data_IF_291219470372
#
_entry.id   IF_291219470372
#
_cell.length_a   1.000
_cell.length_b   1.000
_cell.length_c   1.000
_cell.angle_alpha   90.00
_cell.angle_beta   90.00
_cell.angle_gamma   90.00
#
_symmetry.space_group_name_H-M   'P 1'
#
loop_
_entity.id
_entity.type
_entity.pdbx_description
1 polymer ?
#
# COMPACT_ATOMS: atom_id res chain seq x y z
N UNK A 1 22.47 7.94 -5.76
CA UNK A 1 22.53 9.14 -4.97
C UNK A 1 23.25 9.36 -4.28
N UNK A 2 24.10 10.30 -4.05
CA UNK A 2 24.62 10.79 -2.58
C UNK A 2 23.54 10.69 -1.60
N UNK A 3 24.26 10.33 -0.53
CA UNK A 3 23.09 9.91 0.74
C UNK A 3 23.64 10.20 1.83
N UNK A 4 23.50 10.55 2.78
CA UNK A 4 24.14 10.30 4.29
C UNK A 4 22.83 9.79 5.20
N UNK A 5 23.15 8.69 5.62
CA UNK A 5 22.22 7.78 6.47
C UNK A 5 22.71 7.68 7.85
N UNK A 6 22.96 9.10 8.64
CA UNK A 6 22.91 9.09 10.01
C UNK A 6 21.73 9.59 10.44
N UNK A 7 20.68 8.85 11.15
CA UNK A 7 19.18 8.87 11.32
C UNK A 7 19.04 10.13 12.16
N UNK A 8 19.86 10.75 12.66
CA UNK A 8 20.21 12.33 13.65
C UNK A 8 20.25 13.33 12.64
N UNK A 9 20.24 13.46 11.60
CA UNK A 9 19.86 14.23 10.73
C UNK A 9 18.34 14.67 10.44
N UNK A 10 17.74 13.19 10.38
CA UNK A 10 16.15 13.54 9.96
C UNK A 10 16.00 12.80 11.68
N UNK A 11 15.91 13.27 12.86
CA UNK A 11 15.27 12.41 13.90
C UNK A 11 14.25 13.49 14.26
N UNK A 12 14.14 15.06 13.96
CA UNK A 12 12.81 15.79 14.29
C UNK A 12 12.61 16.44 13.08
N UNK A 13 12.88 16.09 11.87
CA UNK A 13 11.84 16.51 10.71
C UNK A 13 11.56 15.08 9.89
N UNK A 14 10.07 15.68 9.11
CA UNK A 14 10.05 14.43 8.15
C UNK A 14 11.01 14.23 7.10
N UNK A 15 10.71 13.15 6.57
CA UNK A 15 12.08 12.64 5.68
C UNK A 15 11.38 11.92 3.92
N UNK A 16 11.18 12.13 3.24
CA UNK A 16 11.02 11.31 1.94
C UNK A 16 12.37 11.41 0.83
N UNK A 17 12.30 9.74 0.56
CA UNK A 17 12.81 9.55 -0.66
C UNK A 17 11.95 9.14 -1.83
N UNK A 18 11.78 10.00 -3.12
CA UNK A 18 11.15 9.52 -4.11
C UNK A 18 12.11 9.18 -5.17
N UNK A 19 12.59 8.38 -5.45
CA UNK A 19 13.28 7.75 -6.66
C UNK A 19 12.15 7.20 -8.01
N UNK A 20 12.60 7.87 -9.55
CA UNK A 20 11.94 7.22 -10.41
C UNK A 20 12.92 7.01 -11.45
N UNK A 21 12.48 5.44 -11.63
CA UNK A 21 13.36 4.68 -12.72
C UNK A 21 12.25 4.69 -14.31
N UNK A 22 13.10 5.44 -15.25
CA UNK A 22 12.14 5.47 -16.37
C UNK A 22 12.44 4.57 -17.78
N UNK A 23 11.70 3.93 -17.85
CA UNK A 23 11.92 2.90 -18.51
C UNK A 23 10.67 2.56 -20.19
N UNK A 24 12.42 2.52 -21.15
CA UNK A 24 11.46 2.91 -22.44
C UNK A 24 10.45 1.34 -22.58
N UNK A 25 9.23 1.23 -23.00
CA UNK A 25 8.10 0.34 -23.48
C UNK A 25 8.82 -0.61 -24.56
N UNK A 26 10.17 0.29 -25.42
CA UNK A 26 10.52 -0.48 -26.24
C UNK A 26 11.63 -2.02 -25.54
N UNK A 27 11.64 -1.33 -24.31
CA UNK A 27 12.88 -2.64 -23.76
C UNK A 27 11.89 -3.53 -23.81
N UNK A 28 11.93 -4.56 -24.33
CA UNK A 28 10.85 -5.86 -24.01
C UNK A 28 10.89 -6.70 -22.41
N UNK A 29 12.30 -6.91 -21.93
CA UNK A 29 12.19 -7.39 -20.56
C UNK A 29 11.33 -6.50 -19.77
N UNK A 30 11.38 -5.33 -19.41
CA UNK A 30 10.52 -4.40 -18.94
C UNK A 30 9.06 -4.88 -19.11
N UNK A 31 9.06 -3.99 -20.43
CA UNK A 31 7.33 -3.92 -20.87
C UNK A 31 7.04 -5.78 -20.90
N UNK A 32 6.94 -6.19 -21.12
CA UNK A 32 6.66 -7.79 -20.91
C UNK A 32 6.35 -8.40 -19.83
N UNK A 33 6.81 -7.59 -18.52
CA UNK A 33 6.85 -7.93 -17.23
C UNK A 33 5.34 -7.15 -16.63
N UNK A 34 4.92 -7.84 -15.73
CA UNK A 34 4.31 -7.00 -15.03
C UNK A 34 4.41 -6.67 -13.43
N UNK A 35 5.75 -7.66 -13.27
CA UNK A 35 6.13 -7.69 -11.59
C UNK A 35 7.81 -7.05 -11.89
N UNK A 36 8.37 -6.23 -10.96
CA UNK A 36 9.65 -5.69 -10.70
C UNK A 36 9.93 -6.25 -9.23
N UNK A 37 11.22 -6.62 -9.13
CA UNK A 37 11.87 -6.29 -8.00
C UNK A 37 13.00 -5.35 -8.08
N UNK A 38 12.55 -4.27 -6.83
CA UNK A 38 13.61 -3.52 -6.25
C UNK A 38 14.40 -3.26 -5.20
N UNK A 39 15.69 -2.54 -5.22
CA UNK A 39 16.60 -2.66 -3.92
C UNK A 39 17.18 -1.43 -3.82
N UNK A 40 17.40 -1.59 -2.21
CA UNK A 40 18.49 -0.53 -1.74
C UNK A 40 19.49 -0.96 -1.44
N UNK A 41 20.99 -0.28 -1.85
CA UNK A 41 21.91 -0.92 -1.40
C UNK A 41 21.94 -2.01 -1.58
N UNK A 42 21.32 -3.16 -2.29
CA UNK A 42 21.15 -4.74 -2.27
C UNK A 42 19.93 -5.11 -0.75
N UNK A 43 19.75 -4.30 -0.61
CA UNK A 43 18.47 -4.76 0.12
C UNK A 43 16.79 -4.86 -0.38
N UNK A 44 16.07 -5.61 -0.29
CA UNK A 44 14.81 -6.15 -1.25
C UNK A 44 13.78 -4.81 -0.87
N UNK A 45 13.08 -4.00 -1.76
CA UNK A 45 11.79 -3.20 -1.43
C UNK A 45 11.01 -4.26 -1.38
N UNK A 46 10.06 -3.90 -0.42
CA UNK A 46 8.56 -4.99 -0.33
C UNK A 46 7.48 -4.29 -0.59
N UNK A 47 6.12 -4.17 -0.70
CA UNK A 47 4.76 -4.16 -0.23
C UNK A 47 4.16 -2.58 -1.25
N UNK A 48 4.50 -1.66 -0.45
CA UNK A 48 4.01 0.22 -0.84
C UNK A 48 5.79 0.86 -1.46
N UNK A 49 6.66 -0.03 -1.18
CA UNK A 49 7.76 1.11 -1.81
C UNK A 49 8.02 0.80 -3.05
N UNK A 50 7.35 0.06 -3.99
CA UNK A 50 8.07 0.25 -5.06
C UNK A 50 6.70 0.05 -5.97
N UNK A 51 6.19 1.21 -7.30
CA UNK A 51 5.03 1.17 -7.46
C UNK A 51 5.52 1.55 -9.18
N UNK A 52 5.13 1.00 -10.32
CA UNK A 52 5.05 0.87 -11.58
C UNK A 52 3.96 1.34 -12.50
N UNK A 53 3.87 2.49 -13.27
CA UNK A 53 3.28 3.60 -13.77
C UNK A 53 3.65 2.87 -15.20
N UNK A 54 3.19 2.51 -16.12
CA UNK A 54 2.85 2.61 -17.45
C UNK A 54 1.98 3.47 -18.26
N UNK A 55 1.26 4.04 -17.38
CA UNK A 55 0.63 4.85 -18.34
C UNK A 55 0.84 6.42 -18.03
N UNK A 56 1.14 7.00 -17.12
CA UNK A 56 1.57 8.48 -17.10
C UNK A 56 2.44 8.89 -18.67
N UNK A 57 3.52 8.08 -18.75
CA UNK A 57 4.16 8.39 -20.17
C UNK A 57 3.67 7.73 -21.17
N UNK A 58 3.55 8.29 -22.61
CA UNK A 58 2.73 7.12 -23.66
C UNK A 58 3.91 6.26 -24.21
N UNK A 59 5.34 5.88 -23.92
CA UNK A 59 6.21 5.15 -23.98
C UNK A 59 7.30 4.96 -23.52
N UNK A 60 7.14 5.27 -22.22
CA UNK A 60 7.92 5.03 -20.94
C UNK A 60 6.82 4.27 -19.97
N UNK A 61 8.04 3.39 -19.17
CA UNK A 61 6.90 2.95 -18.16
C UNK A 61 8.22 3.27 -16.65
N UNK A 62 7.55 3.63 -15.58
CA UNK A 62 7.71 4.81 -14.79
C UNK A 62 8.07 3.82 -13.10
N UNK A 63 8.86 3.27 -12.62
CA UNK A 63 9.12 3.06 -11.48
C UNK A 63 9.59 3.95 -10.37
N UNK A 64 8.62 3.75 -9.69
CA UNK A 64 8.31 4.99 -8.49
C UNK A 64 8.71 4.20 -7.40
N UNK A 65 9.84 4.44 -6.46
CA UNK A 65 10.52 4.16 -5.50
C UNK A 65 10.53 5.00 -3.92
N UNK A 66 9.50 4.94 -3.23
CA UNK A 66 8.98 5.10 -2.14
C UNK A 66 9.97 4.86 -0.87
N UNK A 67 10.29 5.39 -0.20
CA UNK A 67 10.63 5.55 1.25
C UNK A 67 10.63 6.64 2.26
N UNK A 68 9.67 6.54 3.22
CA UNK A 68 9.45 6.87 4.20
C UNK A 68 10.53 7.11 5.49
N UNK A 69 10.19 7.82 6.02
CA UNK A 69 10.91 7.96 7.42
C UNK A 69 11.25 6.80 7.95
N UNK A 70 10.45 5.62 8.42
CA UNK A 70 10.54 4.40 8.87
C UNK A 70 11.85 3.40 8.01
N UNK A 71 11.33 3.21 7.00
CA UNK A 71 11.94 2.60 5.93
C UNK A 71 13.60 3.46 5.84
N UNK A 72 13.77 4.13 5.55
CA UNK A 72 14.91 5.04 5.50
C UNK A 72 15.70 4.54 7.48
N UNK A 73 15.35 5.00 7.89
CA UNK A 73 15.83 4.65 9.29
C UNK A 73 16.06 3.14 9.69
N UNK A 74 15.24 2.47 9.29
CA UNK A 74 15.61 0.89 9.47
C UNK A 74 16.75 0.37 8.36
N UNK A 75 16.43 1.02 7.10
CA UNK A 75 17.76 0.67 6.04
C UNK A 75 19.04 1.27 7.13
N UNK A 76 18.92 2.70 7.71
CA UNK A 76 20.53 3.19 7.89
C UNK A 76 21.13 2.25 9.41
N UNK A 77 19.93 1.34 9.92
CA UNK A 77 20.49 0.52 10.54
C UNK A 77 21.72 -0.65 10.04
N UNK A 78 21.46 -1.26 9.01
CA UNK A 78 22.01 -2.55 8.35
C UNK A 78 23.08 -1.68 6.97
N UNK A 79 22.50 -0.70 6.69
CA UNK A 79 23.50 0.25 5.67
C UNK A 79 24.77 0.47 6.49
N UNK A 80 26.02 0.09 5.84
CA UNK A 80 27.31 0.05 6.64
C UNK A 80 27.73 1.76 6.26
N UNK A 81 28.21 2.62 7.96
CA UNK A 81 28.18 3.77 7.97
C UNK A 81 29.70 4.51 7.02
N UNK A 82 29.99 3.89 6.71
CA UNK A 82 31.32 4.71 5.45
C UNK A 82 30.43 4.59 4.10
N UNK A 83 29.23 3.86 4.07
CA UNK A 83 28.60 4.10 2.65
C UNK A 83 27.66 5.70 2.61
N UNK A 84 28.07 6.21 1.33
CA UNK A 84 27.67 7.83 1.47
C UNK A 84 26.62 8.11 0.37
N UNK A 85 26.22 6.69 -0.60
CA UNK A 85 25.17 6.74 -1.75
C UNK A 85 23.76 5.87 -0.82
N UNK A 86 22.69 6.15 -1.57
CA UNK A 86 21.37 5.49 -1.75
C UNK A 86 21.63 5.02 -3.33
N UNK A 87 21.86 3.85 -3.46
CA UNK A 87 21.56 2.76 -4.82
C UNK A 87 20.73 2.21 -4.89
N UNK A 88 19.89 2.83 -6.08
CA UNK A 88 18.85 2.54 -6.02
C UNK A 88 18.72 1.17 -7.32
N UNK A 89 17.88 -0.07 -7.35
CA UNK A 89 18.31 -1.47 -8.53
C UNK A 89 16.61 -1.67 -8.89
N UNK A 90 16.48 -1.72 -9.98
CA UNK A 90 15.36 -2.08 -10.48
C UNK A 90 15.75 -3.23 -11.62
N UNK A 91 15.06 -4.69 -11.37
CA UNK A 91 14.82 -5.74 -12.64
C UNK A 91 13.55 -6.07 -12.79
N UNK A 92 12.88 -6.83 -13.84
CA UNK A 92 12.10 -7.22 -14.08
C UNK A 92 12.04 -8.73 -13.05
N UNK A 93 10.95 -9.21 -12.95
CA UNK A 93 10.59 -10.48 -12.04
C UNK A 93 9.83 -11.57 -13.09
N UNK A 94 9.37 -12.66 -12.38
CA UNK A 94 8.49 -13.50 -12.83
C UNK A 94 7.05 -13.07 -12.20
N UNK A 95 6.11 -13.20 -12.96
CA UNK A 95 4.83 -12.48 -12.99
C UNK A 95 4.20 -13.00 -11.25
N UNK A 96 4.30 -12.13 -10.41
CA UNK A 96 3.38 -12.11 -9.16
C UNK A 96 3.14 -10.82 -8.31
N UNK A 97 2.13 -10.25 -9.44
CA UNK A 97 1.38 -9.23 -9.27
C UNK A 97 0.44 -9.86 -8.10
N UNK A 98 0.21 -8.90 -6.92
CA UNK A 98 -0.60 -8.98 -5.41
C UNK A 98 -1.59 -7.57 -5.26
N UNK A 99 -2.90 -8.02 -4.92
CA UNK A 99 -3.52 -6.95 -4.78
C UNK A 99 -2.93 -6.24 -3.57
N UNK A 100 -2.61 -4.84 -3.81
CA UNK A 100 -2.18 -3.94 -3.34
C UNK A 100 -2.71 -4.11 -1.36
N UNK A 101 -2.46 -4.04 -0.06
CA UNK A 101 -2.61 -4.01 1.35
C UNK A 101 -2.64 -2.33 1.37
N UNK A 102 -1.64 -1.70 1.02
CA UNK A 102 -1.76 -0.43 1.11
C UNK A 102 -1.05 0.06 -0.04
N UNK A 103 -1.19 1.79 -0.01
CA UNK A 103 -0.49 2.58 -1.00
C UNK A 103 -0.11 4.15 -0.06
N UNK A 104 1.03 4.57 -0.41
CA UNK A 104 1.64 5.55 -0.45
C UNK A 104 1.11 6.69 -1.73
N UNK A 105 1.38 7.99 -1.17
CA UNK A 105 0.90 9.16 -2.05
C UNK A 105 2.35 9.61 -2.64
N UNK A 106 2.49 9.67 -4.11
CA UNK A 106 3.32 10.43 -4.87
C UNK A 106 4.09 11.28 -4.15
N UNK A 107 4.04 11.95 -3.75
CA UNK A 107 4.13 12.86 -2.31
C UNK A 107 4.74 12.87 -1.56
N UNK A 108 4.48 10.96 -0.79
CA UNK A 108 5.22 10.73 0.02
C UNK A 108 4.63 11.03 1.54
N UNK A 109 3.50 12.17 1.67
CA UNK A 109 3.14 12.49 2.81
C UNK A 109 2.04 11.57 3.56
N UNK A 110 1.12 11.07 2.39
CA UNK A 110 0.17 10.40 3.32
C UNK A 110 0.32 8.88 2.78
N UNK A 111 -0.43 8.04 3.36
CA UNK A 111 -0.95 6.34 2.74
C UNK A 111 -2.10 6.15 3.35
N UNK A 112 -2.58 4.81 2.45
CA UNK A 112 -3.54 4.50 2.61
C UNK A 112 -3.96 3.06 2.76
N UNK A 113 -4.33 2.33 3.92
CA UNK A 113 -4.03 0.80 4.01
C UNK A 113 -5.88 0.57 3.13
N UNK A 114 -5.37 -0.46 2.29
CA UNK A 114 -6.47 -0.93 1.65
C UNK A 114 -7.49 -2.34 2.40
N UNK A 115 -8.47 -2.88 2.93
CA UNK A 115 -9.02 -3.88 3.34
C UNK A 115 -9.97 -4.04 2.47
N UNK A 116 -10.65 -5.30 2.84
CA UNK A 116 -11.22 -5.90 1.58
C UNK A 116 -12.46 -7.07 2.19
N UNK A 117 -13.97 -6.54 2.47
CA UNK A 117 -15.32 -7.38 2.98
C UNK A 117 -15.99 -8.01 1.61
N UNK A 118 -16.14 -9.19 1.13
CA UNK A 118 -14.77 -10.17 1.78
C UNK A 118 -13.93 -10.34 1.16
N UNK A 119 -12.97 -10.96 2.20
CA UNK A 119 -11.62 -11.12 1.77
C UNK A 119 -11.11 -11.71 0.58
N UNK A 120 -12.05 -12.61 -0.07
CA UNK A 120 -12.10 -13.26 -1.36
C UNK A 120 -12.56 -12.04 -2.59
N UNK A 121 -11.78 -11.37 -3.37
CA UNK A 121 -12.22 -10.49 -4.26
C UNK A 121 -12.39 -11.60 -5.48
N UNK A 122 -13.76 -11.04 -6.44
CA UNK A 122 -14.68 -11.80 -7.31
C UNK A 122 -15.02 -11.04 -8.26
N UNK A 123 -14.79 -11.59 -9.49
CA UNK A 123 -15.05 -10.43 -10.96
C UNK A 123 -17.00 -10.61 -10.87
N UNK A 124 -17.60 -9.47 -11.15
CA UNK A 124 -19.43 -9.48 -11.33
C UNK A 124 -20.06 -9.90 -9.98
N UNK A 125 -19.00 -9.55 -8.45
CA UNK A 125 -19.86 -9.32 -7.64
C UNK A 125 -19.84 -7.60 -6.95
N UNK A 126 -20.14 -7.67 -5.92
CA UNK A 126 -19.94 -6.39 -4.86
C UNK A 126 -18.91 -6.71 -3.35
N UNK A 127 -17.91 -6.40 -4.39
CA UNK A 127 -16.32 -6.62 -2.86
C UNK A 127 -16.54 -5.10 -2.05
N UNK A 128 -16.70 -5.17 -0.71
CA UNK A 128 -16.34 -3.66 -0.48
C UNK A 128 -14.73 -3.35 0.06
N UNK A 129 -14.59 -1.95 -0.31
CA UNK A 129 -13.25 -1.35 0.16
C UNK A 129 -13.10 -0.57 1.24
N UNK A 130 -12.55 -0.97 2.66
CA UNK A 130 -12.24 -0.30 3.56
C UNK A 130 -11.02 0.67 3.05
N UNK A 131 -11.13 1.95 3.02
CA UNK A 131 -9.90 2.81 3.26
C UNK A 131 -9.78 3.66 4.47
N UNK A 132 -8.05 3.09 4.79
CA UNK A 132 -8.05 4.20 6.05
C UNK A 132 -6.27 4.82 6.04
N UNK A 133 -6.89 6.28 6.15
CA UNK A 133 -5.81 7.24 5.23
C UNK A 133 -5.12 7.64 6.94
N UNK A 134 -3.70 7.72 6.73
CA UNK A 134 -2.76 7.91 7.80
C UNK A 134 -1.51 8.30 7.31
N UNK A 135 -1.07 9.63 8.19
CA UNK A 135 -0.07 10.40 7.62
C UNK A 135 1.86 9.36 7.39
N UNK A 136 2.33 9.54 6.30
CA UNK A 136 2.77 8.58 6.21
C UNK A 136 4.66 8.80 6.76
N UNK A 137 4.62 9.77 7.13
CA UNK A 137 5.42 10.22 8.38
C UNK A 137 5.67 10.07 9.74
N UNK A 138 4.83 9.97 10.04
CA UNK A 138 4.16 9.76 11.90
C UNK A 138 3.50 8.64 11.77
N UNK A 139 2.97 7.67 10.95
CA UNK A 139 2.39 6.97 10.40
C UNK A 139 1.25 6.58 11.46
N UNK A 140 0.32 7.46 12.43
CA UNK A 140 -0.54 7.95 12.60
C UNK A 140 -1.64 8.25 11.96
N UNK A 141 -3.18 7.35 12.35
CA UNK A 141 -3.95 7.66 10.84
C UNK A 141 -4.88 8.86 11.51
N UNK A 142 -5.07 9.41 10.19
CA UNK A 142 -5.62 10.73 9.80
C UNK A 142 -7.10 10.65 10.67
N UNK A 143 -7.20 11.77 11.94
CA UNK A 143 -8.50 11.78 12.36
C UNK A 143 -9.45 12.63 11.81
N UNK A 144 -9.26 14.01 10.88
CA UNK A 144 -10.09 14.61 10.20
C UNK A 144 -10.68 13.74 8.90
N UNK A 145 -11.08 14.89 8.19
CA UNK A 145 -11.95 14.53 6.79
C UNK A 145 -11.00 14.42 5.92
N UNK A 146 -11.03 13.26 5.01
CA UNK A 146 -10.15 12.94 3.97
C UNK A 146 -10.83 13.95 3.00
N UNK A 147 -11.11 14.52 1.76
CA UNK A 147 -11.57 14.45 0.54
C UNK A 147 -10.62 13.93 -0.48
N UNK A 148 -11.55 13.20 -1.22
CA UNK A 148 -10.37 12.17 -2.07
C UNK A 148 -11.48 12.09 -3.29
N UNK A 149 -10.52 11.14 -4.33
CA UNK A 149 -11.29 10.47 -5.78
C UNK A 149 -10.90 9.01 -5.74
N UNK A 150 -11.59 8.24 -6.44
CA UNK A 150 -10.86 6.88 -6.39
C UNK A 150 -11.20 6.55 -8.13
N UNK A 151 -10.32 6.14 -8.62
CA UNK A 151 -10.52 5.22 -10.56
C UNK A 151 -9.57 4.09 -10.21
N UNK A 152 -10.82 3.69 -11.01
CA UNK A 152 -9.82 1.95 -10.85
C UNK A 152 -9.45 1.93 -12.64
N UNK A 153 -8.28 1.41 -12.91
CA UNK A 153 -8.30 1.06 -14.49
C UNK A 153 -7.76 -0.63 -15.04
N UNK A 154 -8.12 -0.55 -16.13
CA UNK A 154 -7.60 -2.18 -16.43
C UNK A 154 -7.08 -2.07 -16.99
N UNK A 155 -5.98 -3.54 -17.42
CA UNK A 155 -4.39 -3.49 -17.89
C UNK A 155 -4.20 -2.52 -19.59
N UNK A 156 -5.27 -2.13 -19.57
CA UNK A 156 -4.96 -1.51 -21.05
C UNK A 156 -5.19 0.28 -20.79
N UNK A 157 -5.47 0.47 -19.62
CA UNK A 157 -5.51 1.96 -19.20
C UNK A 157 -6.57 2.78 -18.96
N UNK A 158 -7.73 1.56 -19.58
CA UNK A 158 -9.25 2.30 -19.81
C UNK A 158 -9.79 2.32 -18.12
N UNK A 159 -10.56 3.46 -17.48
CA UNK A 159 -11.25 3.28 -16.83
C UNK A 159 -12.27 2.47 -16.63
N UNK A 160 -12.45 1.11 -15.60
CA UNK A 160 -13.26 0.55 -14.82
C UNK A 160 -14.24 1.02 -14.20
N UNK A 161 -13.41 1.80 -13.20
CA UNK A 161 -14.99 2.73 -12.20
C UNK A 161 -14.27 3.93 -12.02
N UNK A 162 -14.55 5.33 -11.67
CA UNK A 162 -14.62 6.34 -11.28
C UNK A 162 -15.44 6.74 -10.34
N UNK A 163 -14.83 7.64 -8.89
CA UNK A 163 -16.02 7.96 -8.42
C UNK A 163 -15.08 9.08 -7.69
N UNK A 164 -15.82 10.34 -7.14
CA UNK A 164 -15.36 11.47 -7.19
C UNK A 164 -15.74 12.07 -6.02
N UNK A 165 -15.14 13.44 -5.31
CA UNK A 165 -15.67 13.84 -4.33
C UNK A 165 -16.59 13.29 -3.48
N UNK A 166 -15.59 11.65 -3.31
CA UNK A 166 -15.68 10.99 -2.06
C UNK A 166 -15.13 12.18 -0.46
N UNK A 167 -15.74 11.91 0.57
CA UNK A 167 -15.46 12.30 1.91
C UNK A 167 -15.31 11.14 2.82
N UNK A 168 -13.93 10.63 3.18
CA UNK A 168 -13.51 9.79 4.14
C UNK A 168 -13.92 10.64 5.69
N UNK A 169 -14.96 10.14 6.27
CA UNK A 169 -14.93 10.68 7.95
C UNK A 169 -14.34 10.11 8.50
N UNK A 170 -13.71 11.16 8.96
CA UNK A 170 -12.47 10.62 10.33
C UNK A 170 -11.21 9.64 9.84
N UNK A 171 -10.86 9.95 8.63
CA UNK A 171 -9.94 9.30 7.54
C UNK A 171 -10.27 7.55 7.35
N UNK A 172 -11.54 7.76 7.43
CA UNK A 172 -11.96 6.59 7.00
C UNK A 172 -12.97 6.25 6.21
N UNK A 173 -13.05 5.34 5.10
CA UNK A 173 -14.46 5.33 4.36
C UNK A 173 -14.48 3.61 4.03
N UNK A 174 -15.75 3.64 3.01
CA UNK A 174 -16.00 2.03 2.67
C UNK A 174 -16.91 2.50 1.41
N UNK A 175 -15.88 2.04 0.11
CA UNK A 175 -16.72 1.93 -0.99
C UNK A 175 -16.98 0.79 -1.35
N UNK A 176 -17.82 0.42 -2.40
CA UNK A 176 -18.59 -0.80 -3.45
C UNK A 176 -17.96 -0.89 -4.02
N UNK A 177 -17.37 -1.88 -4.56
CA UNK A 177 -16.33 -2.19 -6.01
C UNK A 177 -16.95 -3.25 -6.47
N UNK A 178 -17.31 -3.17 -7.74
CA UNK A 178 -17.73 -4.23 -8.94
C UNK A 178 -17.16 -3.75 -9.48
N UNK A 179 -16.35 -5.17 -10.35
CA UNK A 179 -14.84 -5.16 -11.49
C UNK A 179 -16.02 -6.02 -12.50
N UNK A 180 -16.11 -6.12 -13.42
CA UNK A 180 -16.46 -6.60 -15.01
C UNK A 180 -16.12 -8.24 -14.95
N UNK A 181 -14.60 -8.21 -14.80
CA UNK A 181 -13.72 -9.16 -15.24
C UNK A 181 -12.80 -9.65 -14.08
N UNK A 182 -12.63 -11.10 -14.19
CA UNK A 182 -10.83 -11.19 -13.79
C UNK A 182 -9.43 -10.46 -14.54
N UNK A 183 -9.03 -10.23 -13.97
CA UNK A 183 -7.77 -8.96 -14.20
C UNK A 183 -6.94 -8.99 -13.43
N UNK A 184 -5.78 -8.20 -14.09
CA UNK A 184 -5.38 -7.07 -12.97
C UNK A 184 -5.50 -5.67 -13.52
N UNK A 185 -6.03 -4.86 -12.16
CA UNK A 185 -6.36 -3.61 -12.52
C UNK A 185 -5.51 -2.87 -11.55
N UNK A 186 -5.43 -1.36 -11.77
CA UNK A 186 -4.67 -0.15 -11.19
C UNK A 186 -5.84 0.15 -10.13
N UNK A 187 -5.30 0.21 -8.99
CA UNK A 187 -6.41 1.55 -8.31
C UNK A 187 -5.61 2.46 -8.10
N UNK A 188 -6.22 4.05 -7.91
CA UNK A 188 -5.49 4.99 -8.37
C UNK A 188 -6.69 6.08 -7.20
N UNK A 189 -5.64 6.67 -5.85
CA UNK A 189 -6.55 6.95 -5.05
C UNK A 189 -6.10 8.48 -4.71
N UNK A 190 -6.48 9.40 -5.04
CA UNK A 190 -6.22 11.20 -5.72
C UNK A 190 -6.25 11.50 -3.70
N UNK A 191 -5.81 12.03 -3.28
CA UNK A 191 -6.29 12.67 -2.11
C UNK A 191 -6.54 14.43 -2.59
N UNK A 192 -7.59 15.02 -2.59
CA UNK A 192 -7.66 16.10 -2.80
C UNK A 192 -7.57 17.07 -1.03
N UNK A 193 -7.81 17.08 -0.18
CA UNK A 193 -7.29 18.12 0.79
C UNK A 193 -7.64 17.01 2.49
N UNK A 194 -7.06 17.52 3.08
CA UNK A 194 -7.37 16.67 4.60
C UNK A 194 -7.83 18.23 5.55
N UNK A 195 -9.52 17.70 6.16
CA UNK A 195 -9.47 19.14 6.70
C UNK A 195 -9.72 18.99 8.30
N UNK A 196 -8.86 19.02 8.89
CA UNK A 196 -8.59 19.26 10.55
C UNK A 196 -9.11 20.59 10.81
N UNK A 197 -10.23 20.20 11.96
CA UNK A 197 -10.60 21.38 12.51
C UNK A 197 -11.65 22.39 11.75
N UNK A 198 -11.94 22.15 10.32
CA UNK A 198 -12.25 22.52 9.77
C UNK A 198 -11.62 23.42 8.89
N UNK A 199 -10.38 23.49 8.52
CA UNK A 199 -9.48 24.24 7.46
C UNK A 199 -9.14 22.59 6.87
N UNK A 200 -9.39 22.90 5.46
CA UNK A 200 -8.52 21.73 4.74
C UNK A 200 -6.92 22.10 4.29
N UNK A 201 -6.32 21.21 4.50
CA UNK A 201 -4.90 21.11 4.13
C UNK A 201 -4.41 20.44 2.96
N UNK A 202 -4.13 21.48 1.98
CA UNK A 202 -3.58 20.86 0.29
C UNK A 202 -2.17 20.90 0.06
N UNK A 203 -1.28 21.24 1.27
CA UNK A 203 -0.08 21.23 1.15
C UNK A 203 1.07 20.00 0.74
N UNK A 204 0.03 18.57 0.93
CA UNK A 204 1.00 17.26 1.00
C UNK A 204 -0.15 16.84 -0.41
N UNK A 205 -0.92 17.04 -0.42
CA UNK A 205 -1.70 16.13 -1.78
C UNK A 205 -1.20 15.31 -2.52
N UNK A 206 -1.31 14.23 -3.30
CA UNK A 206 -0.88 13.76 -3.75
C UNK A 206 -2.06 12.12 -4.48
N UNK A 207 -1.63 11.19 -5.41
CA UNK A 207 -2.23 10.32 -6.04
C UNK A 207 -1.48 9.10 -5.16
N UNK A 208 -2.05 8.06 -4.31
CA UNK A 208 -1.47 6.79 -4.03
C UNK A 208 -2.45 5.81 -4.72
N UNK A 209 -1.14 4.95 -5.95
CA UNK A 209 -1.51 3.78 -6.73
C UNK A 209 -0.73 2.47 -6.24
N UNK A 210 -1.57 1.15 -6.38
CA UNK A 210 -1.48 0.06 -6.05
C UNK A 210 -2.21 -0.90 -7.29
N UNK A 211 -1.98 -2.01 -6.95
CA UNK A 211 -2.20 -3.26 -8.00
C UNK A 211 -3.81 -3.91 -7.26
N UNK A 212 -4.52 -4.32 -8.31
CA UNK A 212 -5.96 -5.16 -7.65
C UNK A 212 -5.78 -6.10 -8.45
N UNK A 213 -6.17 -7.50 -8.26
CA UNK A 213 -6.15 -8.47 -8.66
C UNK A 213 -7.12 -9.57 -8.55
N UNK A 214 -7.91 -9.69 -9.72
CA UNK A 214 -9.47 -10.82 -9.84
C UNK A 214 -9.27 -11.52 -10.55
N UNK A 215 -9.77 -12.99 -9.84
CA UNK A 215 -9.71 -13.12 -8.30
C UNK A 215 -8.28 -12.78 -7.60
N UNK A 216 -8.71 -12.76 -6.37
CA UNK A 216 -7.52 -13.02 -5.74
C UNK A 216 -7.84 -13.10 -3.82
N UNK A 217 -7.58 -13.82 -3.00
CA UNK A 217 -7.86 -13.81 -1.69
C UNK A 217 -6.85 -12.53 -1.11
N UNK A 218 -7.25 -11.43 0.21
CA UNK A 218 -6.13 -10.81 0.59
C UNK A 218 -6.17 -11.18 1.56
N UNK A 219 -4.80 -11.65 2.71
CA UNK A 219 -4.48 -11.82 3.61
C UNK A 219 -4.23 -10.36 3.90
N UNK A 220 -5.16 -10.35 5.69
CA UNK A 220 -4.82 -9.09 6.37
C UNK A 220 -3.69 -8.78 6.82
N UNK A 221 -2.79 -9.11 6.70
CA UNK A 221 -1.54 -9.50 7.26
C UNK A 221 -0.30 -9.91 6.15
N UNK A 222 0.19 -9.23 5.79
CA UNK A 222 1.10 -9.48 5.21
C UNK A 222 2.49 -8.46 5.51
N UNK A 223 2.74 -8.62 6.64
CA UNK A 223 3.75 -8.28 8.11
C UNK A 223 4.46 -7.23 7.83
N UNK A 224 3.96 -6.28 8.01
CA UNK A 224 4.84 -4.47 8.83
C UNK A 224 5.00 -4.80 10.85
N UNK A 225 6.56 -4.59 10.95
CA UNK A 225 5.48 -5.15 12.20
C UNK A 225 4.51 -4.62 13.00
N UNK A 226 3.62 -5.08 14.07
CA UNK A 226 2.99 -4.87 14.35
C UNK A 226 3.44 -3.50 15.66
N UNK A 227 2.80 -2.35 15.88
CA UNK A 227 3.11 -1.11 16.55
C UNK A 227 2.49 -1.91 17.80
N UNK A 228 2.48 -2.59 18.43
CA UNK A 228 2.53 -2.95 19.73
C UNK A 228 0.92 -3.69 20.42
N UNK A 229 0.95 -4.50 21.19
CA UNK A 229 -0.29 -5.50 21.66
C UNK A 229 -1.48 -4.47 21.91
N UNK A 230 -2.42 -4.41 21.04
CA UNK A 230 -3.49 -4.16 21.97
C UNK A 230 -3.87 -5.60 22.12
N UNK A 231 -4.46 -6.36 23.17
CA UNK A 231 -4.77 -7.58 22.94
C UNK A 231 -6.13 -7.54 22.72
N UNK A 232 -6.75 -8.62 21.58
CA UNK A 232 -8.11 -8.63 21.15
C UNK A 232 -8.33 -9.65 22.10
N UNK A 233 -8.58 -10.18 23.50
CA UNK A 233 -9.33 -10.72 24.02
C UNK A 233 -10.56 -11.78 23.04
N UNK A 234 -9.76 -12.91 22.02
CA UNK A 234 -10.81 -13.86 21.61
C UNK A 234 -11.02 -14.62 22.73
N UNK A 235 -12.45 -14.34 23.25
CA UNK A 235 -12.88 -15.64 24.27
C UNK A 235 -13.11 -16.94 23.87
N UNK A 236 -12.88 -17.50 23.69
CA UNK A 236 -13.28 -18.88 23.56
C UNK A 236 -13.60 -19.76 24.52
N UNK A 237 -14.63 -19.89 24.22
CA UNK A 237 -15.80 -20.79 25.15
C UNK A 237 -15.45 -22.52 25.16
N UNK A 238 -14.61 -22.75 25.90
CA UNK A 238 -14.64 -24.02 26.04
C UNK A 238 -15.64 -25.11 25.89
N UNK A 239 -16.50 -25.12 25.66
CA UNK A 239 -17.52 -26.00 25.56
C UNK A 239 -17.19 -27.61 26.11
N UNK A 240 -17.11 -27.51 27.42
CA UNK A 240 -16.99 -28.93 28.40
C UNK A 240 -18.24 -30.09 28.14
N UNK A 241 -17.77 -30.57 27.07
CA UNK A 241 -18.95 -31.79 27.37
C UNK A 241 -18.44 -32.78 28.37
N UNK A 242 -19.55 -32.72 29.39
CA UNK A 242 -19.34 -33.74 30.33
C UNK A 242 -19.68 -35.26 29.45
N UNK A 243 -18.93 -36.52 29.62
CA UNK A 243 -19.36 -37.54 29.69
C UNK A 243 -19.26 -38.25 30.79
N UNK A 244 -20.69 -38.57 31.45
CA UNK A 244 -21.15 -39.11 32.41
C UNK A 244 -20.58 -40.82 31.92
N UNK A 245 -19.57 -41.04 32.50
CA UNK A 245 -19.19 -42.86 32.68
C UNK A 245 -20.03 -43.36 34.02
N UNK A 246 -21.15 -44.36 33.80
CA UNK A 246 -21.56 -44.99 35.13
C UNK A 246 -21.12 -46.61 34.98
N UNK A 247 -20.21 -46.42 35.95
CA UNK A 247 -19.85 -47.84 36.11
C UNK A 247 -21.06 -48.41 37.42
N UNK A 248 -21.42 -49.69 36.84
CA UNK A 248 -22.04 -50.83 37.16
C UNK A 248 -21.67 -51.93 37.85
N UNK A 249 -21.46 -51.80 39.14
CA UNK A 249 -21.09 -52.32 39.95
C UNK A 249 -22.45 -53.48 40.26
N UNK A 250 -22.08 -54.78 40.76
CA UNK A 250 -23.55 -55.87 40.70
C UNK A 250 -23.59 -55.94 42.26
#
# INVERSE_FOLDING_TARGET
>A
MPFDWDPTRFQDRPIFVHEEIHVPKSFKEFSSTPTYVASVNGNPLTGRRLIVDPYSLGDTIIAHILLNKIDITNLAKIIPPSTNTMNFELSPAAANVKTSFSVLTDFGGWGIKLGWSPTQITANTQNNLKLTFFDAFTEQPITGDVNYDIKILDKDGNTALSETSLTAKGGTDTQSINLPSNGIYRIEINIKSIVNNGLPDTSRIGVGRGDLVVPSTVTGDETIPEFGPVASLVLVIAIISVVTVTAKTG
#
